data_IF_656011737588
#
_entry.id   IF_656011737588
#
_cell.length_a   1.000
_cell.length_b   1.000
_cell.length_c   1.000
_cell.angle_alpha   90.00
_cell.angle_beta   90.00
_cell.angle_gamma   90.00
#
_symmetry.space_group_name_H-M   'P 1'
#
loop_
_entity.id
_entity.type
_entity.pdbx_description
1 polymer ?
#
# COMPACT_ATOMS: atom_id res chain seq x y z
N UNK A 1 51.24 48.22 -11.88
CA UNK A 1 50.34 47.50 -11.22
C UNK A 1 49.13 48.05 -11.24
N UNK A 2 48.49 46.90 -11.97
CA UNK A 2 46.82 46.88 -12.59
C UNK A 2 46.18 45.98 -11.78
N UNK A 3 45.06 46.62 -11.00
CA UNK A 3 44.32 45.20 -10.61
C UNK A 3 43.11 45.36 -11.56
N UNK A 4 43.14 44.17 -12.37
CA UNK A 4 41.40 43.58 -13.12
C UNK A 4 40.76 43.46 -12.13
N UNK A 5 39.50 43.76 -11.66
CA UNK A 5 38.13 43.10 -11.46
C UNK A 5 37.44 42.90 -12.17
N UNK A 6 37.32 41.12 -11.90
CA UNK A 6 36.67 40.82 -12.88
C UNK A 6 35.25 40.41 -12.06
N UNK A 7 34.21 41.08 -12.51
CA UNK A 7 32.89 41.13 -12.56
C UNK A 7 32.19 39.48 -13.13
N UNK A 8 31.87 38.52 -12.00
CA UNK A 8 31.33 37.63 -12.03
C UNK A 8 29.49 37.83 -12.49
N UNK A 9 28.99 38.20 -13.69
CA UNK A 9 27.15 38.44 -13.55
C UNK A 9 26.83 37.16 -13.27
N UNK A 10 26.73 36.78 -12.31
CA UNK A 10 25.25 35.57 -12.14
C UNK A 10 24.19 35.80 -13.07
N UNK A 11 23.71 34.89 -13.64
CA UNK A 11 22.65 35.17 -14.88
C UNK A 11 21.95 33.90 -13.64
N UNK A 12 21.04 34.71 -13.07
CA UNK A 12 19.71 33.81 -12.43
C UNK A 12 18.69 33.72 -13.01
N UNK A 13 18.48 32.35 -13.35
CA UNK A 13 17.02 31.99 -14.24
C UNK A 13 16.45 32.03 -13.49
N UNK A 14 15.33 32.88 -13.49
CA UNK A 14 14.42 33.41 -13.05
C UNK A 14 13.08 32.66 -13.46
N UNK A 15 13.12 31.11 -12.66
CA UNK A 15 11.76 30.14 -12.95
C UNK A 15 10.74 31.04 -13.43
N UNK A 16 9.94 31.50 -13.96
CA UNK A 16 8.56 32.59 -14.06
C UNK A 16 7.40 31.66 -13.48
N UNK A 17 7.41 31.64 -12.36
CA UNK A 17 6.03 31.02 -12.22
C UNK A 17 4.28 31.75 -12.61
N UNK A 18 4.28 31.15 -13.66
CA UNK A 18 3.00 31.67 -14.74
C UNK A 18 1.86 31.14 -13.46
N UNK A 19 1.77 32.73 -13.24
CA UNK A 19 0.44 32.72 -12.47
C UNK A 19 -0.78 33.03 -13.32
N UNK A 20 -1.98 31.78 -13.02
CA UNK A 20 -2.82 31.75 -14.32
C UNK A 20 -3.97 33.73 -13.95
N UNK A 21 -4.55 33.72 -15.10
CA UNK A 21 -5.14 34.80 -14.98
C UNK A 21 -6.64 34.54 -14.27
N UNK A 22 -6.83 35.76 -13.61
CA UNK A 22 -8.05 35.60 -12.61
C UNK A 22 -9.09 35.21 -13.41
N UNK A 23 -9.31 34.24 -12.39
CA UNK A 23 -10.44 33.24 -12.60
C UNK A 23 -10.10 31.90 -13.48
N UNK A 24 -8.93 32.17 -13.56
CA UNK A 24 -8.45 30.83 -14.00
C UNK A 24 -7.37 29.74 -13.08
N UNK A 25 -7.80 28.54 -12.42
CA UNK A 25 -6.82 27.91 -11.49
C UNK A 25 -6.03 26.71 -12.38
N UNK A 26 -4.70 27.06 -11.90
CA UNK A 26 -3.49 26.13 -12.45
C UNK A 26 -3.69 24.61 -11.62
N UNK A 27 -3.43 23.54 -13.80
CA UNK A 27 -4.08 22.59 -13.08
C UNK A 27 -2.67 21.55 -13.60
N UNK A 28 -1.93 20.98 -12.95
CA UNK A 28 -0.83 19.92 -13.15
C UNK A 28 -0.77 18.55 -13.46
N UNK A 29 -0.35 17.87 -14.27
CA UNK A 29 -0.44 16.31 -14.43
C UNK A 29 1.57 16.51 -15.18
N UNK A 30 1.27 16.33 -16.24
CA UNK A 30 2.40 16.38 -17.11
C UNK A 30 3.22 17.86 -17.09
N UNK A 31 2.34 18.37 -17.40
CA UNK A 31 2.48 20.08 -17.74
C UNK A 31 1.25 20.84 -16.99
N UNK A 32 1.81 21.98 -16.21
CA UNK A 32 0.83 22.67 -16.20
C UNK A 32 0.24 23.41 -17.13
N UNK A 33 -1.00 23.90 -16.86
CA UNK A 33 -1.98 25.02 -17.77
C UNK A 33 -3.03 25.89 -16.54
N UNK A 34 -3.46 26.96 -17.52
CA UNK A 34 -4.29 27.17 -16.59
C UNK A 34 -5.74 27.00 -17.36
N UNK A 35 -6.91 26.91 -16.51
CA UNK A 35 -8.17 26.33 -16.94
C UNK A 35 -8.98 26.91 -16.48
N UNK A 36 -10.01 27.32 -16.92
CA UNK A 36 -11.15 28.30 -16.39
C UNK A 36 -12.38 27.34 -15.49
N UNK A 37 -11.81 26.62 -14.42
CA UNK A 37 -12.78 25.85 -13.75
C UNK A 37 -12.54 26.23 -11.90
N UNK A 38 -13.44 26.22 -11.56
CA UNK A 38 -13.46 26.53 -9.98
C UNK A 38 -12.86 25.62 -8.88
N UNK A 39 -12.50 26.12 -8.07
CA UNK A 39 -11.75 25.02 -7.20
C UNK A 39 -12.93 24.15 -6.35
N UNK A 40 -14.14 24.10 -6.65
CA UNK A 40 -15.17 23.13 -6.54
C UNK A 40 -15.32 22.33 -7.52
N UNK A 41 -15.38 22.82 -8.89
CA UNK A 41 -14.99 21.87 -9.76
C UNK A 41 -14.20 20.60 -9.82
N UNK A 42 -12.78 21.19 -9.25
CA UNK A 42 -11.68 20.26 -9.67
C UNK A 42 -11.91 19.78 -8.06
N UNK A 43 -12.88 19.96 -6.57
CA UNK A 43 -13.25 19.05 -6.20
C UNK A 43 -14.07 17.83 -6.61
N UNK A 44 -15.04 18.35 -7.19
CA UNK A 44 -15.95 17.33 -7.86
C UNK A 44 -15.26 16.24 -8.51
N UNK A 45 -14.19 16.59 -9.84
CA UNK A 45 -13.59 16.01 -10.65
C UNK A 45 -12.59 14.71 -9.77
N UNK A 46 -12.22 15.54 -8.54
CA UNK A 46 -11.46 14.36 -7.99
C UNK A 46 -12.34 13.71 -7.21
N UNK A 47 -12.98 13.96 -6.65
CA UNK A 47 -14.19 12.73 -6.11
C UNK A 47 -14.69 11.74 -7.18
N UNK A 48 -14.92 12.12 -8.03
CA UNK A 48 -15.65 11.40 -9.26
C UNK A 48 -14.53 10.50 -9.67
N UNK A 49 -13.29 10.54 -9.87
CA UNK A 49 -12.35 9.87 -10.48
C UNK A 49 -11.78 9.59 -9.31
N UNK A 50 -11.68 9.42 -8.19
CA UNK A 50 -11.35 8.91 -6.66
C UNK A 50 -12.35 7.44 -6.85
N UNK A 51 -13.51 7.67 -6.69
CA UNK A 51 -14.86 6.82 -6.75
C UNK A 51 -14.85 5.80 -7.72
N UNK A 52 -14.43 6.10 -9.44
CA UNK A 52 -14.27 5.35 -10.32
C UNK A 52 -13.34 4.09 -9.88
N UNK A 53 -11.60 4.58 -9.18
CA UNK A 53 -10.55 3.94 -9.16
C UNK A 53 -11.07 2.95 -8.02
N UNK A 54 -12.32 3.68 -6.89
CA UNK A 54 -12.02 2.55 -5.49
C UNK A 54 -13.06 1.46 -6.21
N UNK A 55 -14.38 1.80 -7.07
CA UNK A 55 -15.16 0.76 -7.77
C UNK A 55 -14.30 -0.09 -8.89
N UNK A 56 -13.30 0.35 -9.40
CA UNK A 56 -12.50 -0.53 -10.18
C UNK A 56 -11.51 -1.57 -9.23
N UNK A 57 -11.14 -1.09 -8.58
CA UNK A 57 -10.15 -1.75 -7.06
C UNK A 57 -11.37 -2.56 -6.56
N UNK A 58 -11.94 -2.36 -6.06
CA UNK A 58 -13.30 -3.18 -5.62
C UNK A 58 -13.86 -4.21 -6.33
N UNK A 59 -14.00 -4.36 -7.51
CA UNK A 59 -14.46 -5.54 -8.53
C UNK A 59 -12.81 -6.52 -8.80
N UNK A 60 -11.80 -5.38 -9.21
CA UNK A 60 -10.81 -6.65 -9.04
C UNK A 60 -10.00 -7.53 -7.68
N UNK A 61 -10.44 -6.35 -6.37
CA UNK A 61 -10.03 -7.72 -5.29
C UNK A 61 -11.43 -8.57 -5.44
N UNK A 62 -12.53 -8.48 -5.46
CA UNK A 62 -13.50 -9.06 -5.68
C UNK A 62 -13.04 -10.58 -6.59
N UNK A 63 -13.18 -10.40 -7.46
CA UNK A 63 -13.02 -11.23 -9.09
C UNK A 63 -11.59 -11.99 -8.25
N UNK A 64 -10.40 -11.64 -7.69
CA UNK A 64 -9.40 -12.08 -7.66
C UNK A 64 -8.90 -12.97 -6.60
N UNK A 65 -9.98 -12.33 -5.48
CA UNK A 65 -10.69 -13.01 -4.25
C UNK A 65 -11.04 -14.76 -4.89
N UNK A 66 -12.34 -14.63 -5.91
CA UNK A 66 -13.04 -15.68 -6.76
C UNK A 66 -12.06 -16.52 -6.90
N UNK A 67 -10.63 -16.36 -7.84
CA UNK A 67 -10.22 -17.18 -8.58
C UNK A 67 -9.06 -17.37 -7.66
N UNK A 68 -8.63 -16.50 -6.44
CA UNK A 68 -7.46 -17.42 -5.74
C UNK A 68 -8.01 -18.54 -4.87
N UNK A 69 -9.30 -18.18 -4.60
CA UNK A 69 -10.28 -19.45 -3.69
C UNK A 69 -10.74 -20.37 -4.48
N UNK A 70 -10.76 -20.68 -5.63
CA UNK A 70 -11.01 -21.56 -6.68
C UNK A 70 -10.00 -22.29 -6.96
N UNK A 71 -8.55 -21.36 -6.89
CA UNK A 71 -7.55 -22.45 -7.55
C UNK A 71 -6.66 -23.15 -6.15
N UNK A 72 -7.45 -23.32 -4.94
CA UNK A 72 -7.13 -23.60 -3.45
C UNK A 72 -6.41 -23.40 -2.58
N UNK A 73 -6.30 -23.31 -1.59
CA UNK A 73 -6.34 -21.88 -0.25
C UNK A 73 -5.58 -23.12 0.87
N UNK A 74 -4.65 -22.64 1.99
CA UNK A 74 -4.30 -23.19 2.88
C UNK A 74 -4.85 -21.98 4.29
N UNK A 75 -5.20 -22.78 5.49
CA UNK A 75 -5.04 -22.23 6.81
C UNK A 75 -3.75 -21.79 6.82
N UNK A 76 -3.71 -20.39 7.79
CA UNK A 76 -2.09 -19.66 8.75
C UNK A 76 -1.64 -21.71 9.01
N UNK A 77 0.18 -21.50 8.78
CA UNK A 77 0.92 -22.61 9.45
C UNK A 77 0.79 -22.38 11.06
N UNK A 78 0.53 -23.59 11.36
CA UNK A 78 0.85 -23.42 13.05
C UNK A 78 1.53 -22.45 13.93
N UNK A 79 2.64 -22.54 13.74
CA UNK A 79 3.73 -21.89 13.88
C UNK A 79 3.93 -20.24 13.29
N UNK A 80 2.93 -19.98 12.50
CA UNK A 80 2.94 -18.57 12.10
C UNK A 80 1.94 -17.84 12.95
N UNK A 81 0.92 -19.02 13.14
CA UNK A 81 -0.20 -18.65 13.71
C UNK A 81 0.25 -18.30 15.52
N UNK A 82 0.70 -19.28 16.24
CA UNK A 82 1.23 -18.90 17.02
C UNK A 82 2.10 -18.05 17.89
N UNK A 83 2.48 -17.57 17.09
CA UNK A 83 3.12 -15.96 16.79
C UNK A 83 2.38 -15.14 16.64
N UNK A 84 1.52 -14.94 15.81
CA UNK A 84 0.15 -14.05 15.91
C UNK A 84 -0.68 -13.72 16.53
N UNK A 85 -0.98 -15.04 17.41
CA UNK A 85 -1.98 -14.99 18.37
C UNK A 85 -1.71 -13.61 19.44
N UNK A 86 -1.22 -13.04 19.79
CA UNK A 86 -0.77 -11.62 20.66
C UNK A 86 -1.11 -10.88 19.93
N UNK A 87 -1.08 -10.68 18.82
CA UNK A 87 -1.51 -9.10 17.93
C UNK A 87 -3.09 -9.32 17.21
N UNK A 88 -3.58 -10.43 17.33
CA UNK A 88 -4.64 -10.38 16.14
C UNK A 88 -5.69 -11.31 17.25
N UNK A 89 -7.37 -10.35 16.80
CA UNK A 89 -7.78 -11.48 16.96
C UNK A 89 -8.00 -12.58 17.06
N UNK A 90 -9.05 -13.94 17.51
CA UNK A 90 -9.22 -15.67 17.03
C UNK A 90 -9.98 -15.17 15.46
N UNK A 91 -10.95 -14.19 15.38
CA UNK A 91 -11.69 -13.94 14.28
C UNK A 91 -10.85 -13.94 12.63
N UNK A 92 -10.18 -13.06 12.95
CA UNK A 92 -8.49 -12.46 11.92
C UNK A 92 -8.29 -13.85 11.63
N UNK A 93 -7.70 -14.39 12.52
CA UNK A 93 -6.71 -15.61 12.75
C UNK A 93 -7.51 -16.77 11.75
N UNK A 94 -9.22 -16.93 12.22
CA UNK A 94 -9.33 -18.38 11.69
C UNK A 94 -9.70 -17.88 10.32
N UNK A 95 -10.16 -16.77 9.68
CA UNK A 95 -10.97 -16.02 8.23
C UNK A 95 -9.78 -15.89 7.32
N UNK A 96 -8.41 -15.88 7.63
CA UNK A 96 -7.40 -15.59 6.85
C UNK A 96 -7.23 -17.50 6.09
N UNK A 97 -7.07 -16.91 4.93
CA UNK A 97 -6.47 -18.37 4.29
C UNK A 97 -5.00 -17.23 3.32
N UNK A 98 -4.28 -18.47 2.70
CA UNK A 98 -3.33 -17.88 1.77
C UNK A 98 -3.01 -19.18 1.06
N UNK A 99 -2.00 -18.73 -0.24
CA UNK A 99 -1.36 -19.53 -1.51
C UNK A 99 -0.67 -18.81 -1.75
N UNK A 100 0.61 -19.69 -2.17
CA UNK A 100 1.50 -19.13 -3.19
C UNK A 100 1.90 -19.05 -4.65
N UNK A 101 2.47 -18.34 -5.09
CA UNK A 101 3.08 -18.57 -6.60
C UNK A 101 1.77 -18.31 -7.60
N UNK A 102 1.10 -17.49 -7.64
CA UNK A 102 0.51 -16.73 -8.45
C UNK A 102 0.70 -15.47 -8.81
N UNK A 103 1.99 -15.22 -9.96
CA UNK A 103 2.11 -14.46 -10.60
C UNK A 103 2.03 -13.54 -11.65
N UNK A 104 -0.01 -14.07 -11.91
CA UNK A 104 -0.59 -13.05 -12.10
C UNK A 104 -1.36 -12.34 -11.65
N UNK A 105 -1.57 -12.33 -10.82
CA UNK A 105 -2.62 -12.49 -9.36
C UNK A 105 -1.58 -10.75 -9.12
N UNK A 106 -0.03 -11.43 -8.76
CA UNK A 106 0.34 -10.41 -8.10
C UNK A 106 1.44 -9.08 -9.07
N UNK A 107 1.44 -9.48 -10.29
CA UNK A 107 1.56 -8.58 -11.25
C UNK A 107 0.21 -7.62 -11.38
N UNK A 108 -1.47 -8.25 -11.28
CA UNK A 108 -2.21 -7.25 -11.30
C UNK A 108 -1.83 -6.48 -10.10
N UNK A 109 -2.07 -6.83 -9.25
CA UNK A 109 -1.83 -6.36 -7.44
C UNK A 109 -0.74 -4.91 -7.53
N UNK A 110 0.62 -5.52 -8.41
CA UNK A 110 1.68 -4.48 -9.13
C UNK A 110 0.71 -3.26 -9.23
N UNK A 111 0.05 -3.45 -10.11
CA UNK A 111 -0.50 -2.25 -10.97
C UNK A 111 -1.56 -1.46 -10.41
N UNK A 112 -2.64 -2.39 -9.66
CA UNK A 112 -3.27 -1.67 -8.99
C UNK A 112 -3.18 -1.04 -7.93
N UNK A 113 -2.29 -1.99 -7.11
CA UNK A 113 -2.25 -1.00 -5.30
C UNK A 113 -0.61 -0.33 -5.63
N UNK A 114 -0.30 0.01 -7.17
CA UNK A 114 1.05 0.96 -7.27
C UNK A 114 2.19 0.51 -6.28
N UNK A 115 2.26 -0.89 -6.02
CA UNK A 115 3.41 -0.98 -5.41
C UNK A 115 4.41 -2.78 -5.68
N UNK A 116 5.34 -1.83 -6.96
CA UNK A 116 6.02 -2.37 -7.65
C UNK A 116 7.04 -3.73 -6.66
N UNK A 117 6.79 -3.64 -5.41
CA UNK A 117 7.99 -5.01 -4.69
C UNK A 117 7.15 -5.48 -4.05
N UNK A 118 5.78 -6.03 -4.74
CA UNK A 118 4.85 -6.28 -3.97
C UNK A 118 5.56 -7.78 -3.66
N UNK A 119 5.66 -8.32 -2.04
CA UNK A 119 5.55 -9.99 -1.58
C UNK A 119 4.83 -10.62 -1.29
N UNK A 120 3.61 -9.94 -0.77
CA UNK A 120 2.58 -10.48 -1.09
C UNK A 120 1.00 -9.89 -1.33
N UNK A 121 0.00 -9.95 -1.09
CA UNK A 121 -0.87 -9.42 -1.46
C UNK A 121 -2.52 -9.70 -0.61
N UNK A 122 -3.19 -8.77 -0.03
CA UNK A 122 -4.47 -9.63 0.49
C UNK A 122 -5.46 -8.69 -0.24
N UNK A 123 -6.20 -10.16 -0.75
CA UNK A 123 -7.62 -10.18 -1.58
C UNK A 123 -8.84 -10.72 -0.46
N UNK A 124 -9.31 -9.46 0.52
CA UNK A 124 -9.94 -9.81 1.59
C UNK A 124 -9.51 -10.40 2.54
N UNK A 125 -9.85 -11.87 2.05
CA UNK A 125 -9.13 -12.86 3.27
C UNK A 125 -8.44 -13.81 3.03
N UNK A 126 -8.20 -13.94 1.40
CA UNK A 126 -6.90 -14.65 1.41
C UNK A 126 -5.43 -13.76 0.98
N UNK A 127 -4.54 -14.31 1.56
CA UNK A 127 -3.41 -13.84 1.29
C UNK A 127 -2.43 -14.59 0.48
N UNK A 128 -2.14 -13.71 -0.91
CA UNK A 128 -1.14 -14.25 -1.89
C UNK A 128 0.38 -14.27 -2.13
N UNK A 129 1.19 -14.88 -1.77
CA UNK A 129 2.51 -14.87 -1.61
C UNK A 129 3.02 -15.13 -3.10
N UNK A 130 4.24 -13.94 -3.00
CA UNK A 130 4.97 -14.27 -4.47
C UNK A 130 5.86 -15.48 -4.31
N UNK A 131 6.21 -16.41 -3.22
CA UNK A 131 7.18 -17.23 -2.85
C UNK A 131 6.90 -18.10 -1.56
N UNK A 132 7.36 -19.26 -1.62
CA UNK A 132 6.81 -20.10 -0.42
C UNK A 132 7.86 -19.99 0.52
N UNK A 133 8.92 -19.17 0.82
CA UNK A 133 9.85 -19.36 1.89
C UNK A 133 9.21 -18.44 2.57
N UNK A 134 8.49 -16.56 2.33
CA UNK A 134 7.90 -15.98 2.89
C UNK A 134 6.25 -16.49 3.47
N UNK A 135 5.53 -17.41 2.83
CA UNK A 135 4.43 -17.72 3.44
C UNK A 135 5.08 -18.67 4.40
N UNK A 136 6.19 -19.21 5.00
CA UNK A 136 6.63 -20.29 5.73
C UNK A 136 7.30 -19.66 6.70
N UNK A 137 8.14 -18.60 6.92
CA UNK A 137 8.94 -18.08 7.67
C UNK A 137 8.68 -16.78 8.11
N UNK A 138 8.65 -15.89 6.90
CA UNK A 138 8.11 -14.66 7.41
C UNK A 138 6.78 -13.97 7.96
N UNK A 139 7.14 -14.43 9.46
CA UNK A 139 5.99 -14.03 10.42
C UNK A 139 5.59 -12.56 10.41
N UNK A 140 6.79 -12.10 10.27
CA UNK A 140 6.54 -10.06 10.04
C UNK A 140 5.75 -9.62 9.00
N UNK A 141 5.97 -9.68 7.84
CA UNK A 141 5.08 -9.71 6.58
C UNK A 141 3.56 -10.65 6.33
N UNK A 142 3.55 -11.70 7.42
CA UNK A 142 2.39 -12.38 7.87
C UNK A 142 1.11 -11.01 8.73
N UNK A 143 2.24 -10.48 9.39
CA UNK A 143 1.62 -9.68 10.93
C UNK A 143 1.58 -8.43 9.60
N UNK A 144 1.73 -7.88 8.64
CA UNK A 144 1.24 -6.99 7.86
C UNK A 144 0.31 -7.25 7.08
N UNK A 145 0.00 -8.44 6.56
CA UNK A 145 -1.11 -9.15 5.74
C UNK A 145 -2.10 -9.33 5.96
N UNK A 146 -2.30 -9.80 7.64
CA UNK A 146 -3.44 -9.93 8.67
C UNK A 146 -3.86 -8.91 8.93
N UNK A 147 -2.96 -7.54 9.09
CA UNK A 147 -3.61 -6.10 9.68
C UNK A 147 -4.67 -5.66 8.16
N UNK A 148 -4.30 -6.13 6.79
CA UNK A 148 -5.34 -6.28 5.62
C UNK A 148 -6.76 -6.90 5.85
N UNK A 149 -6.23 -8.35 6.05
CA UNK A 149 -7.43 -9.42 6.61
C UNK A 149 -8.57 -8.01 7.72
N UNK A 150 -8.19 -7.77 8.71
CA UNK A 150 -8.58 -7.05 9.91
C UNK A 150 -9.25 -5.59 9.37
N UNK A 151 -8.61 -4.80 8.22
CA UNK A 151 -8.97 -3.93 7.76
C UNK A 151 -10.25 -3.80 7.24
N UNK A 152 -10.38 -5.39 6.00
CA UNK A 152 -11.75 -5.78 5.52
C UNK A 152 -12.39 -6.10 6.64
N UNK A 153 -12.16 -7.06 7.48
CA UNK A 153 -13.46 -7.35 8.62
C UNK A 153 -14.10 -5.64 8.90
N UNK A 154 -13.57 -5.02 9.56
CA UNK A 154 -14.00 -4.23 10.19
C UNK A 154 -14.64 -2.56 9.37
N UNK A 155 -14.25 -2.88 7.46
CA UNK A 155 -14.61 -1.45 6.87
C UNK A 155 -15.17 -2.64 5.93
N UNK A 156 -15.57 -3.68 5.62
CA UNK A 156 -16.24 -4.51 4.08
C UNK A 156 -14.87 -3.99 2.91
N UNK A 157 -15.19 -4.72 2.12
CA UNK A 157 -14.48 -4.08 0.59
C UNK A 157 -14.89 -2.83 0.35
N UNK A 158 -16.28 -2.08 -0.31
CA UNK A 158 -16.50 -1.00 -0.48
C UNK A 158 -15.50 0.20 0.01
N UNK A 159 -15.96 0.17 1.40
CA UNK A 159 -14.89 1.49 1.97
C UNK A 159 -13.58 0.71 2.57
N UNK A 160 -12.87 -0.09 2.33
CA UNK A 160 -11.51 -0.23 2.14
C UNK A 160 -11.14 0.39 1.06
N UNK A 161 -11.58 0.09 -0.24
CA UNK A 161 -10.73 0.74 -1.44
C UNK A 161 -11.48 2.39 -1.60
N UNK A 162 -12.26 2.23 -1.27
CA UNK A 162 -12.71 4.10 -1.20
C UNK A 162 -11.21 4.93 0.03
N UNK A 163 -10.76 4.52 0.71
CA UNK A 163 -10.06 4.66 2.01
C UNK A 163 -8.68 4.34 1.09
N UNK A 164 -7.98 3.55 0.60
CA UNK A 164 -7.45 2.96 -0.23
C UNK A 164 -6.58 4.05 -1.41
N UNK A 165 -7.92 4.05 -2.21
CA UNK A 165 -7.55 5.50 -3.22
C UNK A 165 -7.65 6.62 -2.55
N UNK A 166 -8.47 7.08 -1.77
CA UNK A 166 -8.36 8.20 -1.20
C UNK A 166 -6.81 8.47 -0.36
N UNK A 167 -5.93 7.69 0.33
CA UNK A 167 -5.20 7.92 1.16
C UNK A 167 -4.35 6.58 1.55
N UNK A 168 -3.93 6.33 0.24
CA UNK A 168 -3.15 5.23 0.71
C UNK A 168 -2.15 4.63 1.75
N UNK A 169 -1.32 5.24 1.89
CA UNK A 169 -0.02 5.40 2.89
C UNK A 169 -1.07 5.40 4.58
N UNK A 170 -2.24 6.30 4.67
CA UNK A 170 -2.67 5.93 5.91
C UNK A 170 -3.03 4.77 6.40
N UNK A 171 -3.54 3.65 5.09
CA UNK A 171 -4.00 2.30 5.18
C UNK A 171 -2.96 1.57 5.65
N UNK A 172 -1.80 1.42 4.68
CA UNK A 172 -0.76 0.86 5.13
C UNK A 172 0.68 1.27 6.01
N UNK A 173 0.34 2.16 6.61
CA UNK A 173 1.39 2.54 7.43
C UNK A 173 1.10 2.22 8.58
N UNK A 174 -0.04 1.48 9.37
CA UNK A 174 -0.29 0.69 10.38
C UNK A 174 0.07 -0.90 9.99
N UNK A 175 0.01 -1.05 8.54
CA UNK A 175 0.68 -2.76 8.43
C UNK A 175 2.05 -2.52 8.68
N UNK A 176 2.75 -1.49 7.73
CA UNK A 176 4.27 -1.45 8.30
C UNK A 176 4.83 -1.47 9.46
N UNK A 177 4.09 -0.49 10.04
CA UNK A 177 4.63 -0.18 11.74
C UNK A 177 4.51 -1.63 12.60
N UNK A 178 3.59 -2.58 12.68
CA UNK A 178 3.41 -3.72 13.00
C UNK A 178 3.74 -4.65 12.17
N UNK A 179 4.62 -4.58 11.36
CA UNK A 179 5.57 -5.62 10.21
C UNK A 179 6.71 -5.32 11.11
N UNK A 180 7.34 -3.99 11.36
CA UNK A 180 8.59 -3.76 11.83
C UNK A 180 8.40 -3.80 13.86
N UNK A 181 7.52 -3.93 14.59
CA UNK A 181 7.26 -4.32 15.70
C UNK A 181 7.15 -5.49 15.58
N UNK A 182 6.55 -6.68 14.76
CA UNK A 182 6.77 -8.34 14.85
C UNK A 182 8.37 -8.79 14.65
N UNK A 183 8.79 -7.91 13.86
CA UNK A 183 10.08 -8.20 13.60
C UNK A 183 11.27 -7.84 14.51
N UNK A 184 10.46 -6.85 15.35
CA UNK A 184 11.87 -6.80 16.75
C UNK A 184 11.41 -7.79 17.91
N UNK A 185 10.12 -7.62 18.04
CA UNK A 185 9.93 -9.07 19.17
C UNK A 185 10.67 -10.73 18.67
N UNK A 186 10.58 -10.62 17.31
CA UNK A 186 11.22 -11.81 16.98
C UNK A 186 12.54 -11.99 17.06
N UNK A 187 13.44 -10.81 16.55
CA UNK A 187 15.04 -10.52 17.34
C UNK A 187 15.16 -10.71 18.32
N UNK A 188 14.31 -10.19 19.48
CA UNK A 188 14.63 -9.95 20.97
C UNK A 188 14.73 -11.28 21.73
N UNK A 189 13.23 -12.18 21.08
CA UNK A 189 13.49 -13.57 21.69
C UNK A 189 14.48 -14.46 21.02
N UNK A 190 15.15 -14.61 19.62
CA UNK A 190 16.05 -15.32 19.23
C UNK A 190 17.67 -14.57 20.65
N UNK A 191 17.21 -13.67 20.48
CA UNK A 191 18.73 -13.15 21.32
C UNK A 191 18.76 -13.61 23.17
N UNK A 192 17.53 -13.61 23.44
CA UNK A 192 17.17 -14.12 24.51
C UNK A 192 16.94 -16.01 24.76
N UNK A 193 17.09 -16.66 23.72
CA UNK A 193 17.18 -18.25 23.60
C UNK A 193 18.35 -18.50 23.05
N UNK A 194 19.76 -17.74 22.82
CA UNK A 194 20.90 -18.13 22.19
C UNK A 194 21.77 -18.87 23.84
N UNK A 195 22.57 -19.85 23.34
CA UNK A 195 22.77 -20.79 24.09
C UNK A 195 24.04 -20.16 25.74
N UNK A 196 22.87 -20.50 26.36
CA UNK A 196 22.92 -20.53 27.65
C UNK A 196 25.05 -21.29 28.01
N UNK A 197 25.87 -20.03 28.06
CA UNK A 197 27.47 -20.60 28.15
C UNK A 197 27.46 -21.43 29.64
#
# INVERSE_FOLDING_TARGET
MFRLSALLGGLGLAASVLACPSGQQQVCAVVCFCAPISQADIEVLYEDVSQMAASGLEQWLLQSRETAAASGTLPIPLHIRAQLEPYYDIGVLDAARYKVGDGETLGAANTMLQNPDVQAVTLIDIIVFRNAADAQDNVALWAHELLHVQQYQQWGVREFTRRYTRDHDAIEAPAYKLQIEVARALRAQVAQSGPAR
#
